data_IF_075755710102
#
_entry.id   IF_075755710102
#
_cell.length_a   1.000
_cell.length_b   1.000
_cell.length_c   1.000
_cell.angle_alpha   90.00
_cell.angle_beta   90.00
_cell.angle_gamma   90.00
#
_symmetry.space_group_name_H-M   'P 1'
#
loop_
_entity.id
_entity.type
_entity.pdbx_description
1 polymer ?
#
# COMPACT_ATOMS: atom_id res chain seq x y z
N UNK A 1 -26.01 5.88 -3.84
CA UNK A 1 -24.82 6.42 -3.49
C UNK A 1 -24.39 6.33 -1.98
N UNK A 2 -24.58 6.18 -1.18
CA UNK A 2 -24.22 5.63 0.30
C UNK A 2 -23.86 4.00 0.36
N UNK A 3 -24.76 3.48 -0.59
CA UNK A 3 -24.48 2.30 -0.67
C UNK A 3 -23.00 1.33 -1.69
N UNK A 4 -22.81 2.35 -2.40
CA UNK A 4 -22.22 2.33 -3.66
C UNK A 4 -20.77 2.62 -2.99
N UNK A 5 -20.27 3.59 -2.50
CA UNK A 5 -19.39 3.91 -1.81
C UNK A 5 -18.69 2.72 -0.72
N UNK A 6 -19.90 2.16 -0.03
CA UNK A 6 -19.64 1.57 1.83
C UNK A 6 -19.17 -0.56 0.67
N UNK A 7 -20.07 -0.83 -0.22
CA UNK A 7 -19.66 -1.91 -1.13
C UNK A 7 -18.13 -1.68 -1.77
N UNK A 8 -17.72 -0.63 -2.35
CA UNK A 8 -16.83 -0.50 -3.20
C UNK A 8 -15.57 -0.59 -2.09
N UNK A 9 -15.52 0.14 -1.17
CA UNK A 9 -14.69 0.01 -0.03
C UNK A 9 -14.38 -1.40 0.52
N UNK A 10 -15.93 -2.28 0.80
CA UNK A 10 -15.30 -3.59 1.23
C UNK A 10 -15.03 -4.52 0.69
N UNK A 11 -15.45 -4.06 -0.98
CA UNK A 11 -14.29 -4.77 -1.99
C UNK A 11 -12.86 -4.47 -2.24
N UNK A 12 -12.41 -3.13 -1.87
CA UNK A 12 -11.27 -3.05 -1.76
C UNK A 12 -10.45 -3.65 -0.54
N UNK A 13 -11.66 -3.30 0.57
CA UNK A 13 -10.75 -3.44 2.15
C UNK A 13 -10.47 -5.38 2.06
N UNK A 14 -11.56 -5.91 1.31
CA UNK A 14 -11.44 -7.22 1.23
C UNK A 14 -10.16 -7.79 0.43
N UNK A 15 -9.58 -7.24 -0.86
CA UNK A 15 -8.63 -7.47 -1.79
C UNK A 15 -7.68 -7.25 -1.23
N UNK A 16 -7.07 -5.91 -0.48
CA UNK A 16 -5.85 -5.56 0.60
C UNK A 16 -6.14 -6.56 1.37
N UNK A 17 -6.85 -6.98 2.22
CA UNK A 17 -6.78 -8.11 3.45
C UNK A 17 -5.91 -9.65 3.00
N UNK A 18 -6.88 -9.47 1.10
CA UNK A 18 -7.01 -11.20 0.93
C UNK A 18 -4.93 -11.09 0.59
N UNK A 19 -4.94 -9.97 -0.34
CA UNK A 19 -3.04 -9.53 -0.54
C UNK A 19 -1.97 -9.50 0.63
N UNK A 20 -2.54 -9.43 1.61
CA UNK A 20 -1.57 -9.29 2.95
C UNK A 20 -1.70 -10.34 3.44
N UNK A 21 -2.81 -11.22 3.85
CA UNK A 21 -2.44 -12.63 4.35
C UNK A 21 -2.84 -13.89 3.49
N UNK A 22 -2.59 -14.04 2.14
CA UNK A 22 -2.44 -15.01 1.41
C UNK A 22 -1.34 -15.08 0.27
N UNK A 23 -1.25 -13.52 -0.13
CA UNK A 23 -0.34 -13.74 -1.58
C UNK A 23 0.82 -13.51 -0.77
N UNK A 24 2.42 -13.89 -1.20
CA UNK A 24 3.47 -13.19 -1.21
C UNK A 24 3.71 -12.04 -1.28
N UNK A 25 4.48 -11.43 0.00
CA UNK A 25 5.03 -10.23 0.06
C UNK A 25 6.13 -9.63 -1.30
N UNK A 26 6.55 -10.51 -0.84
CA UNK A 26 8.10 -10.20 -1.85
C UNK A 26 7.87 -10.90 -3.49
N UNK A 27 8.88 -10.30 -4.30
CA UNK A 27 8.30 -11.67 -5.74
C UNK A 27 9.37 -12.35 -5.67
N UNK A 28 8.36 -13.57 -6.58
CA UNK A 28 9.01 -14.86 -6.37
C UNK A 28 9.58 -15.10 -7.95
N UNK A 29 10.83 -15.39 -7.77
CA UNK A 29 11.62 -15.38 -8.94
C UNK A 29 11.01 -16.61 -9.94
N UNK A 30 9.75 -17.49 -9.89
CA UNK A 30 9.37 -18.61 -10.51
C UNK A 30 8.19 -17.90 -10.96
N UNK A 31 7.48 -16.81 -10.50
CA UNK A 31 6.63 -15.77 -10.71
C UNK A 31 5.27 -16.58 -9.93
N UNK A 32 4.12 -15.63 -9.79
CA UNK A 32 3.14 -16.04 -8.65
C UNK A 32 2.17 -17.20 -9.59
N UNK A 33 2.45 -16.99 -10.71
CA UNK A 33 1.39 -18.39 -11.27
C UNK A 33 2.16 -19.59 -11.37
N UNK A 34 3.54 -19.50 -10.77
CA UNK A 34 3.96 -21.19 -10.65
C UNK A 34 2.90 -21.48 -9.47
N UNK A 35 2.76 -23.21 -9.94
CA UNK A 35 2.17 -24.07 -8.76
C UNK A 35 3.38 -24.42 -7.25
N UNK A 36 4.72 -23.77 -7.72
CA UNK A 36 4.99 -24.24 -6.39
C UNK A 36 5.32 -23.53 -5.02
N UNK A 37 5.44 -22.13 -5.13
CA UNK A 37 4.78 -21.68 -3.93
C UNK A 37 3.74 -21.84 -2.72
N UNK A 38 2.68 -21.80 -3.56
CA UNK A 38 1.33 -22.48 -2.33
C UNK A 38 2.07 -23.74 -1.10
N UNK A 39 2.05 -24.83 -1.75
CA UNK A 39 3.16 -25.49 -1.04
C UNK A 39 4.01 -25.50 -0.18
N UNK A 40 5.12 -24.15 -0.31
CA UNK A 40 6.51 -24.17 0.41
C UNK A 40 6.43 -22.55 1.45
N UNK A 41 4.71 -22.23 1.26
CA UNK A 41 4.50 -20.73 1.95
C UNK A 41 4.84 -20.93 3.08
N UNK A 42 4.82 -21.56 4.24
CA UNK A 42 5.22 -21.79 5.38
C UNK A 42 6.33 -22.48 5.82
N UNK A 43 6.98 -23.06 5.06
CA UNK A 43 8.97 -23.93 4.86
C UNK A 43 10.09 -22.52 4.73
N UNK A 44 9.44 -21.64 3.67
CA UNK A 44 10.29 -20.55 3.07
C UNK A 44 9.80 -18.67 3.29
N UNK A 45 10.50 -18.31 3.98
CA UNK A 45 10.15 -16.91 4.56
C UNK A 45 9.69 -16.22 3.03
N UNK A 46 10.45 -16.39 2.14
CA UNK A 46 10.53 -15.12 0.97
C UNK A 46 9.03 -15.50 0.37
N UNK A 47 8.77 -16.51 0.40
CA UNK A 47 7.39 -16.92 -0.37
C UNK A 47 6.00 -16.88 0.19
N UNK A 48 6.71 -16.56 1.93
CA UNK A 48 5.20 -16.37 2.77
C UNK A 48 4.75 -14.49 2.22
N UNK A 49 3.49 -14.89 2.93
CA UNK A 49 2.52 -13.69 3.22
C UNK A 49 2.69 -12.78 3.87
N UNK A 50 2.34 -11.30 4.15
CA UNK A 50 2.71 -10.31 5.27
C UNK A 50 2.87 -11.12 6.48
N UNK A 51 1.58 -11.12 6.68
CA UNK A 51 0.73 -11.76 8.16
C UNK A 51 1.31 -12.69 8.43
N UNK A 52 1.71 -14.00 7.40
CA UNK A 52 2.34 -14.97 7.90
C UNK A 52 3.77 -14.80 8.68
N UNK A 53 5.01 -13.63 7.53
CA UNK A 53 6.04 -13.31 7.52
C UNK A 53 6.53 -12.11 8.82
N UNK A 54 4.98 -11.76 9.25
CA UNK A 54 5.48 -10.56 10.88
C UNK A 54 5.02 -11.88 12.12
N UNK A 55 4.29 -12.81 11.78
CA UNK A 55 4.08 -14.05 13.11
C UNK A 55 5.08 -14.56 13.31
N UNK A 56 4.99 -15.51 11.53
CA UNK A 56 6.32 -16.72 12.27
C UNK A 56 8.06 -16.39 12.17
N UNK A 57 8.33 -15.12 11.01
CA UNK A 57 9.53 -14.95 10.70
C UNK A 57 10.13 -13.41 11.07
N UNK A 58 9.49 -12.86 12.40
CA UNK A 58 10.21 -11.79 12.82
C UNK A 58 9.50 -10.22 12.09
N UNK A 59 9.10 -10.38 10.92
CA UNK A 59 9.13 -8.90 10.15
C UNK A 59 7.90 -8.36 11.08
N UNK A 60 7.90 -7.86 12.08
CA UNK A 60 7.11 -7.02 12.76
C UNK A 60 6.63 -5.43 11.91
N UNK A 61 7.58 -5.03 10.71
CA UNK A 61 7.04 -4.53 10.48
C UNK A 61 5.85 -4.18 9.13
N UNK A 62 6.14 -5.46 8.56
CA UNK A 62 4.81 -5.75 7.88
C UNK A 62 3.06 -6.05 8.57
N UNK A 63 3.09 -5.84 9.47
CA UNK A 63 1.89 -5.97 10.31
C UNK A 63 1.48 -4.12 10.09
N UNK A 64 1.71 -3.22 10.01
CA UNK A 64 1.65 -2.00 10.05
C UNK A 64 0.89 -1.71 9.07
N UNK A 65 1.23 -2.05 7.42
CA UNK A 65 0.45 -1.96 6.26
C UNK A 65 -0.90 -3.03 6.51
N UNK A 66 -1.07 -3.84 6.64
CA UNK A 66 -2.23 -5.26 7.72
C UNK A 66 -2.69 -4.22 8.42
N UNK A 67 -2.66 -3.93 9.49
CA UNK A 67 -3.03 -2.86 10.58
C UNK A 67 -4.04 -1.52 10.02
N UNK A 68 -3.25 -0.85 9.13
CA UNK A 68 -3.82 -0.19 8.67
C UNK A 68 -5.37 -0.57 7.58
N UNK A 69 -5.01 -1.52 6.91
CA UNK A 69 -6.26 -2.03 6.23
C UNK A 69 -7.25 -2.77 7.43
N UNK A 70 -6.77 -3.34 8.51
CA UNK A 70 -7.94 -3.73 9.10
C UNK A 70 -8.56 -2.77 9.48
N UNK A 71 -7.54 -1.63 9.88
CA UNK A 71 -8.31 -0.48 10.61
C UNK A 71 -9.59 0.37 9.54
N UNK A 72 -8.73 0.24 8.46
CA UNK A 72 -9.90 1.00 7.56
C UNK A 72 -11.38 -0.19 7.09
N UNK A 73 -11.04 -1.53 6.88
CA UNK A 73 -12.20 -2.31 7.00
C UNK A 73 -12.98 -2.44 8.08
N UNK A 74 -12.50 -2.04 9.58
CA UNK A 74 -13.58 -2.29 10.76
C UNK A 74 -14.43 -0.63 10.56
N UNK A 75 -13.59 0.38 9.92
CA UNK A 75 -14.51 1.90 10.11
C UNK A 75 -15.47 1.58 8.36
N UNK A 76 -15.40 0.46 7.34
CA UNK A 76 -15.99 0.25 6.33
C UNK A 76 -17.03 -0.42 6.98
N UNK A 77 -16.96 -1.74 7.96
CA UNK A 77 -18.15 -2.36 8.40
C UNK A 77 -19.22 -1.32 9.65
N UNK A 78 -18.49 -0.67 10.46
CA UNK A 78 -19.44 0.11 11.85
C UNK A 78 -19.82 1.14 10.61
N UNK A 79 -19.73 1.68 9.49
CA UNK A 79 -20.06 2.95 8.89
C UNK A 79 -20.27 4.08 9.68
N UNK A 80 -21.79 4.93 9.22
CA UNK A 80 -21.60 5.78 9.73
C UNK A 80 -22.22 7.22 9.12
N UNK A 81 -22.65 8.41 9.61
CA UNK A 81 -22.39 9.60 8.86
C UNK A 81 -21.10 9.75 7.60
N UNK A 82 -21.37 10.06 6.87
CA UNK A 82 -20.83 10.28 5.39
C UNK A 82 -19.23 10.91 5.48
N UNK A 83 -19.52 12.46 6.45
CA UNK A 83 -17.96 12.92 6.59
C UNK A 83 -17.03 12.82 7.63
N UNK A 84 -17.59 11.69 8.74
CA UNK A 84 -16.76 11.15 9.61
C UNK A 84 -16.24 9.68 8.49
N UNK A 85 -17.50 9.30 8.22
CA UNK A 85 -16.48 7.69 7.93
C UNK A 85 -15.77 7.88 6.55
N UNK A 86 -15.80 9.63 5.71
CA UNK A 86 -14.53 9.88 4.73
C UNK A 86 -13.18 9.91 5.76
N UNK A 87 -13.22 10.99 6.57
CA UNK A 87 -12.58 11.39 7.57
C UNK A 87 -11.92 10.07 8.47
N UNK A 88 -12.65 9.42 9.04
CA UNK A 88 -11.73 7.69 9.51
C UNK A 88 -10.72 7.01 8.89
N UNK A 89 -11.48 7.31 7.55
CA UNK A 89 -10.92 6.16 6.47
C UNK A 89 -9.56 6.76 5.81
N UNK A 90 -9.62 7.97 5.73
CA UNK A 90 -8.79 8.83 5.40
C UNK A 90 -7.72 8.89 6.47
N UNK A 91 -7.71 9.21 7.58
CA UNK A 91 -6.90 9.01 8.56
C UNK A 91 -6.25 7.16 8.87
N UNK A 92 -6.98 6.37 9.08
CA UNK A 92 -6.08 5.17 9.27
C UNK A 92 -5.55 4.79 7.86
N UNK A 93 -5.66 4.91 6.61
CA UNK A 93 -5.26 3.96 5.51
C UNK A 93 -4.41 5.12 5.11
N UNK A 94 -4.46 6.29 4.84
CA UNK A 94 -3.51 6.95 4.50
C UNK A 94 -1.66 6.74 4.91
N UNK A 95 -1.96 6.98 6.55
CA UNK A 95 -0.35 6.73 7.16
C UNK A 95 -0.12 5.29 6.75
N UNK A 96 -1.06 4.63 6.65
CA UNK A 96 -0.44 2.78 5.82
C UNK A 96 0.05 2.90 4.51
N UNK A 97 -0.39 3.72 3.88
CA UNK A 97 0.33 4.37 2.58
C UNK A 97 1.65 4.32 2.75
N UNK A 98 2.39 5.76 3.60
CA UNK A 98 3.47 6.29 3.70
C UNK A 98 4.07 5.47 4.39
N UNK A 99 3.80 5.09 5.37
CA UNK A 99 4.55 3.84 6.35
C UNK A 99 4.69 2.34 5.49
N UNK A 100 4.14 2.12 4.51
CA UNK A 100 4.18 1.22 3.06
C UNK A 100 5.47 1.77 2.27
N UNK A 101 5.20 2.83 2.00
CA UNK A 101 6.21 3.13 0.79
C UNK A 101 7.81 3.30 2.16
N UNK A 102 7.92 4.31 3.01
CA UNK A 102 9.17 4.63 3.70
C UNK A 102 9.45 2.82 4.37
N UNK A 103 8.48 1.82 4.46
CA UNK A 103 9.35 0.88 5.42
C UNK A 103 10.37 0.66 3.61
N UNK A 104 9.85 0.18 2.66
CA UNK A 104 10.33 0.12 1.40
C UNK A 104 11.98 0.37 1.46
N UNK A 105 11.82 1.75 1.93
CA UNK A 105 13.44 2.41 1.48
C UNK A 105 14.07 2.09 2.56
N UNK A 106 13.43 2.32 3.94
CA UNK A 106 14.35 1.77 5.42
C UNK A 106 14.83 0.28 5.04
N UNK A 107 14.41 -0.87 4.26
CA UNK A 107 14.66 -2.39 4.32
C UNK A 107 15.61 -2.42 3.25
N UNK A 108 15.94 -1.35 2.25
CA UNK A 108 16.84 -1.39 0.72
C UNK A 108 16.26 -2.02 -0.12
N UNK A 109 14.82 -1.97 -0.27
CA UNK A 109 13.58 -1.46 -1.98
C UNK A 109 13.31 -3.31 -2.15
N UNK A 110 13.18 -4.08 -1.55
CA UNK A 110 13.08 -5.34 -2.39
C UNK A 110 12.11 -5.42 -2.90
N UNK A 111 11.96 -6.39 -4.09
CA UNK A 111 11.23 -6.53 -4.90
C UNK A 111 9.98 -6.81 -4.56
N UNK A 112 8.95 -5.94 -5.10
CA UNK A 112 7.30 -6.06 -4.61
C UNK A 112 6.75 -6.68 -5.22
N UNK A 113 6.51 -8.20 -4.22
CA UNK A 113 5.19 -8.91 -4.71
C UNK A 113 3.92 -8.70 -4.79
N UNK A 114 2.91 -9.65 -5.50
CA UNK A 114 1.53 -9.46 -5.21
C UNK A 114 1.01 -9.20 -4.23
N UNK A 115 1.50 -9.89 -3.07
CA UNK A 115 0.72 -9.02 -1.68
C UNK A 115 0.49 -7.87 -1.27
N UNK A 116 1.86 -7.25 -1.26
CA UNK A 116 2.28 -5.77 -1.50
C UNK A 116 1.69 -4.86 -1.88
N UNK A 117 1.57 -4.91 -3.47
CA UNK A 117 0.72 -4.74 -4.31
C UNK A 117 -0.89 -4.32 -4.40
N UNK A 118 -1.48 -5.92 -3.74
CA UNK A 118 -2.77 -5.27 -3.76
C UNK A 118 -3.25 -4.92 -2.38
N UNK A 119 -2.13 -5.26 -0.91
CA UNK A 119 -2.39 -4.29 0.25
C UNK A 119 -2.42 -2.61 -0.03
N UNK A 120 -1.22 -2.58 -0.73
CA UNK A 120 -0.82 -1.00 -0.92
C UNK A 120 -1.91 -0.11 -1.95
N UNK A 121 -2.67 -1.45 -2.81
CA UNK A 121 -3.81 -0.76 -3.66
C UNK A 121 -4.94 -0.71 -3.00
N UNK A 122 -5.11 -1.63 -1.69
CA UNK A 122 -6.31 -1.40 -1.16
C UNK A 122 -6.32 -0.13 -0.32
N UNK A 123 -5.14 0.27 0.21
CA UNK A 123 -4.88 1.26 0.94
C UNK A 123 -5.17 2.86 0.43
N UNK A 124 -4.58 2.54 -1.14
CA UNK A 124 -5.17 3.55 -1.53
C UNK A 124 -6.64 4.15 -2.25
N UNK A 125 -6.89 2.93 -2.40
CA UNK A 125 -8.59 3.03 -2.51
C UNK A 125 -9.46 3.08 -1.61
N UNK A 126 -9.18 2.72 -0.56
CA UNK A 126 -9.72 3.21 0.68
C UNK A 126 -9.90 4.79 1.10
N UNK A 127 -8.28 5.06 0.73
CA UNK A 127 -8.20 6.71 0.88
C UNK A 127 -8.78 7.55 -0.17
N UNK A 128 -8.63 7.06 -1.10
CA UNK A 128 -9.72 7.55 -2.24
C UNK A 128 -11.00 7.82 -1.91
N UNK A 129 -11.67 6.56 -1.45
CA UNK A 129 -13.26 6.46 -0.71
C UNK A 129 -13.39 7.64 0.04
N UNK A 130 -12.25 7.45 1.31
CA UNK A 130 -12.67 9.18 2.20
C UNK A 130 -12.75 10.09 1.81
N UNK A 131 -11.73 10.63 0.66
CA UNK A 131 -11.80 11.61 -0.28
C UNK A 131 -13.00 11.95 -0.65
N UNK A 132 -13.38 10.65 -1.64
CA UNK A 132 -15.03 10.76 -2.26
C UNK A 132 -16.00 10.91 -1.38
N UNK A 133 -16.17 10.66 0.01
CA UNK A 133 -17.66 10.03 0.82
C UNK A 133 -16.71 12.26 1.80
N UNK A 134 -15.96 12.15 1.59
CA UNK A 134 -15.99 13.83 1.55
C UNK A 134 -16.32 15.20 1.04
N UNK A 135 -16.81 14.47 -0.57
CA UNK A 135 -17.52 15.36 -1.36
C UNK A 135 -16.15 15.57 -2.51
N UNK A 136 -14.95 15.37 -2.12
CA UNK A 136 -14.13 15.99 -3.49
C UNK A 136 -14.85 14.38 -4.73
N UNK A 137 -14.15 15.05 -5.98
CA UNK A 137 -14.66 14.31 -7.18
C UNK A 137 -16.06 13.58 -7.20
N UNK A 138 -17.32 14.69 -7.00
CA UNK A 138 -18.77 14.88 -6.93
C UNK A 138 -18.68 14.03 -5.74
N UNK A 139 -18.11 12.89 -4.82
CA UNK A 139 -18.39 11.66 -3.98
C UNK A 139 -18.09 10.53 -5.08
N UNK A 140 -17.71 10.66 -6.18
CA UNK A 140 -17.62 9.33 -6.85
C UNK A 140 -16.42 8.54 -6.28
N UNK A 141 -16.19 7.34 -6.37
CA UNK A 141 -15.05 6.41 -5.45
C UNK A 141 -14.23 5.55 -6.87
N UNK A 142 -14.35 5.83 -8.19
CA UNK A 142 -14.24 5.45 -9.26
C UNK A 142 -13.50 6.43 -9.76
N UNK A 143 -13.72 7.25 -9.90
CA UNK A 143 -12.99 8.49 -9.84
C UNK A 143 -11.93 9.45 -9.15
N UNK A 144 -12.13 9.25 -7.96
CA UNK A 144 -11.44 9.65 -6.69
C UNK A 144 -10.25 9.11 -6.95
N UNK A 145 -10.49 7.41 -7.29
CA UNK A 145 -9.75 5.78 -7.09
C UNK A 145 -8.98 6.24 -8.11
N UNK A 146 -9.01 6.75 -9.62
CA UNK A 146 -8.24 6.75 -10.74
C UNK A 146 -7.37 7.92 -10.44
N UNK A 147 -7.45 8.94 -9.91
CA UNK A 147 -6.61 10.24 -9.86
C UNK A 147 -5.84 10.24 -8.73
N UNK A 148 -6.09 9.76 -7.33
CA UNK A 148 -5.02 9.21 -6.36
C UNK A 148 -4.28 8.30 -7.37
N UNK A 149 -4.78 6.96 -7.56
CA UNK A 149 -4.05 6.34 -8.74
C UNK A 149 -2.73 6.49 -9.32
N UNK A 150 -2.99 7.49 -10.35
CA UNK A 150 -2.59 8.32 -11.02
C UNK A 150 -1.67 9.40 -10.83
N UNK A 151 -2.01 10.19 -9.15
CA UNK A 151 -0.96 10.69 -8.65
C UNK A 151 -0.31 10.38 -8.16
N UNK A 152 -0.22 8.84 -7.67
CA UNK A 152 0.86 7.85 -6.60
C UNK A 152 1.91 7.51 -8.09
N UNK A 153 1.03 6.99 -9.25
CA UNK A 153 2.17 6.44 -10.46
C UNK A 153 3.05 7.50 -10.76
N UNK A 154 2.40 8.39 -10.87
CA UNK A 154 3.05 10.10 -11.75
C UNK A 154 4.60 9.94 -10.15
N UNK A 155 3.73 10.01 -9.23
CA UNK A 155 4.93 10.33 -7.72
C UNK A 155 6.31 9.38 -8.00
N UNK A 156 5.60 7.87 -7.93
CA UNK A 156 6.64 6.82 -8.24
C UNK A 156 7.64 6.69 -9.46
N UNK A 157 6.91 7.00 -10.57
CA UNK A 157 7.69 7.10 -12.15
C UNK A 157 8.37 7.72 -12.70
N UNK A 158 7.90 9.67 -12.39
CA UNK A 158 8.16 10.58 -12.52
C UNK A 158 8.90 11.47 -11.78
N UNK A 159 8.49 11.36 -10.80
CA UNK A 159 9.22 12.34 -9.79
C UNK A 159 10.35 12.04 -8.90
N UNK A 160 10.04 10.27 -8.43
CA UNK A 160 10.90 9.68 -7.74
C UNK A 160 12.25 9.62 -8.78
N UNK A 161 12.50 8.84 -9.76
CA UNK A 161 13.29 8.67 -10.41
C UNK A 161 14.37 10.12 -10.80
N UNK A 162 14.00 11.63 -11.20
CA UNK A 162 14.06 13.00 -10.89
C UNK A 162 15.08 12.96 -9.86
N UNK A 163 14.37 12.50 -8.48
CA UNK A 163 14.65 13.19 -7.31
C UNK A 163 15.97 12.75 -7.02
N UNK A 164 16.15 10.58 -7.37
CA UNK A 164 17.23 10.63 -7.27
C UNK A 164 18.10 10.50 -7.73
N UNK A 165 18.24 11.34 -8.90
CA UNK A 165 19.12 11.74 -9.80
C UNK A 165 19.57 13.38 -9.46
N UNK A 166 18.84 13.78 -9.27
CA UNK A 166 19.04 15.44 -8.25
C UNK A 166 19.93 15.07 -7.36
N UNK A 167 19.45 13.90 -6.00
CA UNK A 167 20.16 13.73 -5.16
C UNK A 167 21.96 13.17 -5.06
N UNK A 168 21.91 12.23 -6.21
CA UNK A 168 23.05 12.10 -6.85
C UNK A 168 24.02 12.70 -7.10
N UNK A 169 23.45 13.90 -7.51
CA UNK A 169 23.88 14.99 -8.46
C UNK A 169 24.77 15.89 -7.33
N UNK A 170 23.87 16.06 -6.59
CA UNK A 170 24.50 16.79 -4.91
C UNK A 170 25.33 16.43 -3.67
N UNK A 171 25.50 14.92 -4.27
CA UNK A 171 26.13 14.81 -3.12
C UNK A 171 27.45 14.03 -4.11
N UNK A 172 28.61 13.89 -3.65
CA UNK A 172 29.72 13.47 -4.54
C UNK A 172 29.96 12.00 -3.73
N UNK A 173 31.06 11.39 -4.22
CA UNK A 173 30.78 9.51 -4.05
C UNK A 173 31.54 8.91 -2.44
N UNK A 174 31.68 10.31 -1.57
CA UNK A 174 31.86 10.16 -0.52
C UNK A 174 31.01 10.69 0.60
N UNK A 175 30.06 11.24 0.23
CA UNK A 175 28.56 11.59 1.01
C UNK A 175 28.97 13.19 0.84
N UNK A 176 29.71 14.01 0.38
CA UNK A 176 30.49 15.16 0.74
C UNK A 176 29.45 16.54 -0.41
N UNK A 177 28.79 17.78 -0.11
CA UNK A 177 27.91 18.15 -1.55
C UNK A 177 29.46 18.50 -2.72
N UNK A 178 28.54 18.33 -3.38
CA UNK A 178 29.40 18.78 -4.64
C UNK A 178 29.62 19.91 -5.19
N UNK A 179 29.48 20.79 -4.38
CA UNK A 179 29.76 22.32 -4.73
C UNK A 179 32.10 22.49 -4.15
N UNK A 180 32.10 21.74 -4.48
CA UNK A 180 33.67 21.89 -4.20
C UNK A 180 34.25 21.71 -6.06
N UNK A 181 34.12 22.67 -6.75
CA UNK A 181 35.09 22.93 -7.99
C UNK A 181 35.85 24.01 -7.93
#
# INVERSE_FOLDING_TARGET
MRNELRSWALTWSLVGVAGWALLPWYAIADGIFSPGWPARILADRDLAPAALQAILFGRAWLMGPGLALLAGLIVVLRGGPRALFGGRLMMFTGPGVLFSVAQGFAIGQPAVGAGAALTVAGLLLLFSTGLAARGFFRGDAFVAGAVVLVTVLVGLFTFYPIARILTSAALAADGAPSARA
#
